data_IF_553764361443
#
_entry.id   IF_553764361443
#
_cell.length_a   1.000
_cell.length_b   1.000
_cell.length_c   1.000
_cell.angle_alpha   90.00
_cell.angle_beta   90.00
_cell.angle_gamma   90.00
#
_symmetry.space_group_name_H-M   'P 1'
#
loop_
_entity.id
_entity.type
_entity.pdbx_description
1 polymer ?
#
# COMPACT_ATOMS: atom_id res chain seq x y z
N UNK A 1 -9.54 3.76 13.91
CA UNK A 1 -9.12 2.75 14.02
C UNK A 1 -8.70 2.99 12.49
N UNK A 2 -7.41 2.85 12.09
CA UNK A 2 -7.33 3.49 10.62
C UNK A 2 -6.53 2.49 9.52
N UNK A 3 -7.24 1.83 8.40
CA UNK A 3 -6.98 0.90 7.71
C UNK A 3 -6.82 1.20 6.84
N UNK A 4 -5.00 0.72 5.68
CA UNK A 4 -4.84 0.70 4.61
C UNK A 4 -5.05 -0.07 3.83
N UNK A 5 -6.03 0.15 2.63
CA UNK A 5 -6.25 -1.01 1.56
C UNK A 5 -5.53 -0.74 0.42
N UNK A 6 -4.90 -1.55 -0.62
CA UNK A 6 -4.20 -1.86 -1.77
C UNK A 6 -5.18 -2.54 -2.76
N UNK A 7 -5.66 -1.84 -3.89
CA UNK A 7 -6.29 -2.24 -4.73
C UNK A 7 -5.37 -3.03 -5.99
N UNK A 8 -5.89 -3.79 -6.55
CA UNK A 8 -4.78 -4.36 -7.79
C UNK A 8 -5.44 -4.19 -8.86
N UNK A 9 -5.31 -3.35 -9.84
CA UNK A 9 -5.85 -3.32 -10.99
C UNK A 9 -5.72 -4.49 -12.49
N UNK A 10 -6.83 -5.14 -12.94
CA UNK A 10 -6.48 -6.00 -14.15
C UNK A 10 -6.18 -5.74 -15.00
N UNK A 11 -5.65 -6.98 -16.01
CA UNK A 11 -4.75 -7.20 -16.94
C UNK A 11 -3.31 -6.61 -17.33
N UNK A 12 -2.42 -6.86 -15.66
CA UNK A 12 -1.22 -6.67 -15.71
C UNK A 12 -0.79 -8.01 -15.45
N UNK A 13 -0.24 -9.23 -15.52
CA UNK A 13 1.00 -9.85 -15.76
C UNK A 13 1.71 -9.63 -13.59
N UNK A 14 1.09 -10.30 -13.11
CA UNK A 14 1.05 -9.99 -11.45
C UNK A 14 2.61 -10.04 -11.24
N UNK A 15 3.28 -8.66 -11.39
CA UNK A 15 4.74 -8.40 -10.82
C UNK A 15 5.03 -8.09 -9.56
N UNK A 16 3.73 -7.82 -8.49
CA UNK A 16 4.14 -8.08 -7.55
C UNK A 16 2.45 -8.93 -6.44
N UNK A 17 2.92 -9.29 -5.49
CA UNK A 17 2.12 -10.19 -4.90
C UNK A 17 1.93 -9.30 -3.08
N UNK A 18 1.07 -8.29 -2.59
CA UNK A 18 0.90 -8.26 -1.56
C UNK A 18 1.02 -9.01 -0.63
N UNK A 19 2.29 -9.55 0.41
CA UNK A 19 2.05 -10.34 1.80
C UNK A 19 0.76 -9.77 2.24
N UNK A 20 0.43 -8.85 2.49
CA UNK A 20 -0.58 -8.27 3.19
C UNK A 20 -1.29 -7.23 2.27
N UNK A 21 -2.55 -7.66 1.93
CA UNK A 21 -3.49 -6.68 0.67
C UNK A 21 -3.83 -5.13 1.95
N UNK A 22 -3.95 -5.43 3.03
CA UNK A 22 -4.09 -4.41 4.21
C UNK A 22 -3.24 -4.38 5.60
N UNK A 23 -3.05 -2.98 5.49
CA UNK A 23 -2.46 -3.03 7.30
C UNK A 23 -2.99 -2.15 8.42
N UNK A 24 -3.32 -2.49 9.03
CA UNK A 24 -4.18 -1.85 10.32
C UNK A 24 -2.85 -0.65 10.82
N UNK A 25 -3.13 0.24 11.09
CA UNK A 25 -2.66 1.06 11.71
C UNK A 25 -3.52 1.98 13.40
N UNK A 26 -2.47 1.14 14.55
CA UNK A 26 -3.42 1.56 15.41
C UNK A 26 -3.43 3.31 15.74
N UNK A 27 -4.40 3.41 17.01
CA UNK A 27 -4.86 5.04 17.16
C UNK A 27 -3.50 6.01 17.17
N UNK A 28 -3.78 6.94 15.89
CA UNK A 28 -2.13 7.83 16.06
C UNK A 28 -2.76 9.11 16.68
N UNK A 29 -2.28 9.20 18.16
CA UNK A 29 -2.27 10.28 18.98
C UNK A 29 -2.45 11.83 18.41
N UNK A 30 -3.33 12.95 18.25
CA UNK A 30 -3.22 13.95 17.71
C UNK A 30 -1.89 15.03 17.56
N UNK A 31 -1.51 15.19 16.71
CA UNK A 31 -0.23 15.98 16.67
C UNK A 31 1.13 14.62 16.06
N UNK A 32 0.70 13.94 16.19
CA UNK A 32 1.63 12.05 15.74
C UNK A 32 1.19 12.04 14.15
N UNK A 33 2.45 11.35 13.61
CA UNK A 33 2.27 10.74 12.77
C UNK A 33 2.73 9.17 12.86
N UNK A 34 2.43 8.29 11.79
CA UNK A 34 2.61 7.07 11.71
C UNK A 34 3.12 6.14 10.30
N UNK A 35 3.87 5.91 10.61
CA UNK A 35 4.86 5.30 9.87
C UNK A 35 4.70 3.47 9.15
N UNK A 36 3.96 3.25 8.47
CA UNK A 36 3.86 2.05 7.48
C UNK A 36 4.58 1.70 6.55
N UNK A 37 5.01 0.61 7.13
CA UNK A 37 5.60 -0.57 6.27
C UNK A 37 5.21 -1.57 5.69
N UNK A 38 4.83 -1.53 3.92
CA UNK A 38 4.15 -1.88 2.81
C UNK A 38 5.31 -3.96 2.96
N UNK A 39 4.69 -4.41 3.36
CA UNK A 39 5.40 -5.87 2.38
C UNK A 39 5.19 -6.67 1.06
N UNK A 40 5.80 -6.80 0.01
CA UNK A 40 5.64 -7.28 -0.99
C UNK A 40 6.12 -8.00 -1.60
N UNK A 41 6.25 -9.83 -2.44
CA UNK A 41 6.74 -10.34 -3.33
C UNK A 41 7.19 -9.87 -4.73
N UNK A 42 8.21 -10.01 -4.87
CA UNK A 42 8.60 -9.34 -6.40
C UNK A 42 8.29 -10.81 -6.85
N UNK A 43 7.52 -10.61 -7.61
CA UNK A 43 7.67 -12.02 -9.04
C UNK A 43 8.78 -11.89 -9.90
N UNK A 44 9.03 -10.82 -10.45
CA UNK A 44 10.27 -10.40 -11.73
C UNK A 44 11.15 -8.94 -10.99
N UNK A 45 11.97 -9.19 -11.49
CA UNK A 45 13.21 -7.93 -11.65
C UNK A 45 12.65 -6.88 -12.33
N UNK A 46 12.46 -5.94 -12.15
CA UNK A 46 12.33 -4.71 -13.31
C UNK A 46 12.24 -3.43 -12.34
N UNK A 47 11.37 -2.37 -12.82
CA UNK A 47 11.04 -1.32 -12.44
C UNK A 47 9.36 -1.40 -12.54
N UNK A 48 8.77 -1.01 -11.24
CA UNK A 48 7.53 -1.29 -10.98
C UNK A 48 6.59 -0.04 -9.92
N UNK A 49 5.12 0.21 -10.61
CA UNK A 49 4.67 0.62 -9.95
C UNK A 49 3.66 0.56 -9.11
N UNK A 50 3.49 1.42 -7.60
CA UNK A 50 2.59 1.33 -6.59
C UNK A 50 1.63 2.20 -7.11
N UNK A 51 0.30 2.25 -7.70
CA UNK A 51 -0.21 3.32 -8.41
C UNK A 51 -1.50 3.96 -7.40
N UNK A 52 -1.65 3.45 -6.44
CA UNK A 52 -3.04 3.49 -5.40
C UNK A 52 -2.61 3.24 -4.48
N UNK A 53 -2.69 3.77 -3.01
CA UNK A 53 -2.94 3.48 -1.50
C UNK A 53 -3.68 4.48 -0.82
N UNK A 54 -5.15 3.81 -0.80
CA UNK A 54 -6.07 4.17 -0.03
C UNK A 54 -6.30 3.68 1.57
N UNK A 55 -5.73 5.05 2.21
CA UNK A 55 -6.54 5.09 3.33
C UNK A 55 -7.73 4.91 4.21
N UNK A 56 -8.66 4.22 5.02
CA UNK A 56 -10.19 4.05 5.30
C UNK A 56 -9.96 4.53 6.86
N UNK A 57 -10.71 5.24 7.18
CA UNK A 57 -11.11 5.34 8.50
C UNK A 57 -12.04 4.32 9.24
N UNK A 58 -11.89 3.27 9.65
CA UNK A 58 -12.81 2.58 10.11
C UNK A 58 -13.90 3.08 10.90
N UNK A 59 -13.91 4.13 11.65
CA UNK A 59 -14.91 4.72 12.47
C UNK A 59 -15.58 5.75 11.82
N UNK A 60 -15.03 6.16 10.52
CA UNK A 60 -16.40 7.01 9.48
C UNK A 60 -16.33 6.66 8.21
N UNK A 61 -15.49 5.38 8.30
CA UNK A 61 -15.99 4.82 6.86
C UNK A 61 -15.18 5.42 5.58
N UNK A 62 -14.82 7.09 5.91
CA UNK A 62 -14.20 7.50 4.90
C UNK A 62 -12.80 6.96 4.36
N UNK A 63 -12.97 7.25 2.71
CA UNK A 63 -11.79 6.62 2.27
C UNK A 63 -11.36 8.04 1.60
N UNK A 64 -9.53 8.06 1.54
CA UNK A 64 -8.67 8.91 0.70
C UNK A 64 -8.05 8.08 -0.12
N UNK A 65 -7.66 8.42 -1.13
CA UNK A 65 -6.30 8.26 -2.12
C UNK A 65 -5.12 8.93 -1.47
N UNK A 66 -4.19 8.29 -1.17
CA UNK A 66 -2.83 9.25 -0.93
C UNK A 66 -2.42 9.62 -2.16
N UNK A 67 -2.73 9.62 -3.31
CA UNK A 67 -2.16 10.31 -4.58
C UNK A 67 -0.50 9.88 -4.97
N UNK A 68 -0.52 8.96 -4.35
CA UNK A 68 1.31 9.00 -4.34
C UNK A 68 1.17 7.42 -5.48
N UNK A 69 2.33 7.86 -6.41
CA UNK A 69 2.89 7.06 -7.12
C UNK A 69 4.20 6.51 -6.42
N UNK A 70 4.30 5.13 -5.73
CA UNK A 70 5.67 4.82 -5.42
C UNK A 70 6.17 4.01 -6.31
N UNK A 71 7.21 4.33 -6.91
CA UNK A 71 8.47 3.65 -7.90
C UNK A 71 9.35 2.79 -7.24
N UNK A 72 9.02 1.27 -7.47
CA UNK A 72 9.72 0.19 -6.73
C UNK A 72 10.63 -0.59 -7.96
N UNK A 73 12.11 -0.09 -7.81
CA UNK A 73 13.14 -1.16 -8.36
C UNK A 73 13.27 -2.26 -7.53
N UNK A 74 13.35 -3.77 -8.31
CA UNK A 74 13.59 -5.25 -8.17
C UNK A 74 14.77 -5.60 -8.43
N UNK A 75 15.76 -5.50 -8.22
CA UNK A 75 17.03 -6.09 -8.28
C UNK A 75 17.54 -7.52 -7.70
N UNK A 76 17.78 -9.19 -8.34
CA UNK A 76 18.40 -10.03 -7.19
C UNK A 76 19.65 -9.46 -7.88
N UNK A 77 20.23 -10.15 -6.41
CA UNK A 77 21.96 -9.84 -5.37
C UNK A 77 21.99 -11.51 -6.17
#
# INVERSE_FOLDING_TARGET
>A
MMDVYYSKYENLTLTFLPLAPEVHVGLVPPGKCATVYLKFLPIREGLHWIKRLQVTDQLTGHRFDLHQVLEVRVQTR
#
